data_IF_624360680930
#
_entry.id   IF_624360680930
#
_cell.length_a   1.000
_cell.length_b   1.000
_cell.length_c   1.000
_cell.angle_alpha   90.00
_cell.angle_beta   90.00
_cell.angle_gamma   90.00
#
_symmetry.space_group_name_H-M   'P 1'
#
loop_
_entity.id
_entity.type
_entity.pdbx_description
1 polymer ?
#
# COMPACT_ATOMS: atom_id res chain seq x y z
N UNK A 1 -20.06 -24.23 -18.04
CA UNK A 1 -18.49 -23.20 -18.54
C UNK A 1 -18.68 -22.26 -17.26
N UNK A 2 -17.92 -22.22 -16.49
CA UNK A 2 -17.56 -21.17 -15.59
C UNK A 2 -17.35 -20.24 -16.33
N UNK A 3 -18.52 -18.99 -16.31
CA UNK A 3 -18.04 -17.99 -16.99
C UNK A 3 -17.56 -16.91 -15.50
N UNK A 4 -17.30 -15.50 -16.58
CA UNK A 4 -16.66 -14.54 -15.62
C UNK A 4 -17.58 -14.31 -14.24
N UNK A 5 -17.14 -14.07 -13.24
CA UNK A 5 -18.12 -13.60 -11.88
C UNK A 5 -17.47 -12.42 -11.49
N UNK A 6 -18.64 -11.63 -11.18
CA UNK A 6 -18.58 -10.15 -9.92
C UNK A 6 -17.85 -10.92 -8.85
N UNK A 7 -16.62 -9.94 -8.26
CA UNK A 7 -16.17 -9.95 -6.96
C UNK A 7 -16.59 -8.98 -6.01
N UNK A 8 -17.19 -8.94 -4.62
CA UNK A 8 -17.61 -8.19 -3.91
C UNK A 8 -16.72 -7.67 -3.11
N UNK A 9 -16.29 -5.82 -3.63
CA UNK A 9 -15.18 -5.34 -2.87
C UNK A 9 -15.85 -5.13 -1.85
N UNK A 10 -14.74 -4.99 -0.72
CA UNK A 10 -14.75 -3.91 0.23
C UNK A 10 -14.79 -2.28 0.28
N UNK A 11 -15.35 -1.67 0.72
CA UNK A 11 -15.48 -0.54 0.24
C UNK A 11 -14.18 0.67 0.83
N UNK A 12 -13.56 0.20 1.73
CA UNK A 12 -12.56 0.79 2.36
C UNK A 12 -11.34 0.21 2.26
N UNK A 13 -10.69 -0.59 0.95
CA UNK A 13 -10.21 -1.25 0.85
C UNK A 13 -8.69 -0.60 0.74
N UNK A 14 -7.63 -0.84 2.05
CA UNK A 14 -6.02 -0.01 1.81
C UNK A 14 -5.46 -0.25 0.98
N UNK A 15 -4.94 0.71 0.00
CA UNK A 15 -4.47 0.52 -1.20
C UNK A 15 -2.76 1.17 -1.67
N UNK A 16 -3.01 2.35 -0.22
CA UNK A 16 -1.72 3.09 0.08
C UNK A 16 -0.33 2.18 0.04
N UNK A 17 -0.44 1.14 -0.30
CA UNK A 17 0.98 0.36 0.17
C UNK A 17 1.03 0.00 -2.16
N UNK A 18 -0.15 0.30 -2.45
CA UNK A 18 0.09 -0.11 -3.96
C UNK A 18 1.00 0.70 -5.18
N UNK A 19 1.44 1.84 -4.66
CA UNK A 19 2.30 2.10 -5.25
C UNK A 19 3.08 3.44 -4.20
N UNK A 20 3.68 3.10 -2.97
CA UNK A 20 3.68 3.82 -2.59
C UNK A 20 4.89 5.18 -2.89
N UNK A 21 6.14 4.68 -3.83
CA UNK A 21 6.50 5.95 -4.63
C UNK A 21 5.81 7.07 -4.89
N UNK A 22 5.07 6.76 -5.38
CA UNK A 22 4.19 8.12 -6.16
C UNK A 22 3.38 8.61 -5.22
N UNK A 23 2.81 10.30 -5.84
CA UNK A 23 1.65 10.33 -5.38
C UNK A 23 0.39 10.57 -6.02
N UNK A 24 -0.04 9.36 -6.15
CA UNK A 24 -1.09 8.94 -5.80
C UNK A 24 -2.30 8.57 -5.32
N UNK A 25 -3.34 8.68 -5.05
CA UNK A 25 -4.78 8.26 -4.51
C UNK A 25 -5.26 7.45 -5.63
N UNK A 26 -5.16 5.31 -4.60
CA UNK A 26 -5.85 4.61 -5.26
C UNK A 26 -7.25 4.11 -4.54
N UNK A 27 -8.15 3.56 -5.73
CA UNK A 27 -9.15 3.58 -5.19
C UNK A 27 -9.97 2.23 -6.34
N UNK A 28 -10.11 1.00 -5.20
CA UNK A 28 -10.95 -0.48 -6.00
C UNK A 28 -11.89 0.09 -6.46
N UNK A 29 -12.58 -0.09 -7.65
CA UNK A 29 -13.61 0.39 -8.74
C UNK A 29 -14.71 -1.13 -8.87
N UNK A 30 -13.85 -2.32 -9.07
CA UNK A 30 -14.78 -3.12 -9.40
C UNK A 30 -13.75 -4.42 -9.92
N UNK A 31 -14.37 -5.93 -9.26
CA UNK A 31 -13.47 -6.87 -9.59
C UNK A 31 -13.98 -7.82 -9.86
N UNK A 32 -13.78 -8.85 -10.93
CA UNK A 32 -13.65 -10.00 -11.65
C UNK A 32 -13.45 -11.31 -10.98
N UNK A 33 -13.59 -12.56 -11.75
CA UNK A 33 -13.03 -13.64 -11.41
C UNK A 33 -13.57 -14.48 -12.34
N UNK A 34 -12.73 -15.18 -12.85
CA UNK A 34 -12.42 -16.59 -13.69
C UNK A 34 -12.30 -17.44 -13.20
N UNK A 35 -12.27 -18.96 -12.78
CA UNK A 35 -11.36 -20.09 -12.23
C UNK A 35 -10.51 -19.37 -10.93
N UNK A 36 -9.32 -19.78 -11.34
CA UNK A 36 -8.39 -19.25 -9.95
C UNK A 36 -7.40 -17.90 -10.40
N UNK A 37 -8.20 -16.63 -11.21
CA UNK A 37 -7.61 -16.01 -11.22
C UNK A 37 -8.88 -14.66 -11.71
N UNK A 38 -8.11 -13.37 -10.78
CA UNK A 38 -8.83 -12.51 -9.90
C UNK A 38 -8.35 -11.25 -10.87
N UNK A 39 -9.25 -10.02 -11.59
CA UNK A 39 -9.36 -9.10 -12.09
C UNK A 39 -9.17 -8.12 -11.05
N UNK A 40 -8.66 -7.24 -10.70
CA UNK A 40 -9.31 -5.90 -10.17
C UNK A 40 -9.17 -4.45 -10.61
N UNK A 41 -9.80 -3.96 -11.13
CA UNK A 41 -9.46 -2.71 -11.93
C UNK A 41 -9.83 -1.13 -10.17
N UNK A 42 -8.68 -1.13 -10.48
CA UNK A 42 -8.36 -0.08 -9.34
C UNK A 42 -8.10 1.69 -10.13
N UNK A 43 -8.80 2.82 -9.92
CA UNK A 43 -8.74 4.17 -10.11
C UNK A 43 -7.28 4.40 -9.16
N UNK A 44 -6.84 4.94 -10.09
CA UNK A 44 -5.46 5.95 -9.62
C UNK A 44 -5.69 7.45 -9.95
N UNK A 45 -5.63 8.45 -8.72
CA UNK A 45 -5.53 10.19 -9.49
C UNK A 45 -4.81 10.75 -8.95
N UNK A 46 -3.88 11.36 -9.55
CA UNK A 46 -2.34 11.96 -9.24
C UNK A 46 -3.04 13.49 -7.93
N UNK A 47 -2.54 13.17 -7.01
CA UNK A 47 -2.48 14.11 -5.79
C UNK A 47 -1.47 15.57 -6.18
N UNK A 48 -0.08 15.46 -7.09
CA UNK A 48 0.79 16.28 -7.14
C UNK A 48 0.18 17.04 -8.49
N UNK A 49 0.84 18.50 -8.45
CA UNK A 49 1.16 19.33 -9.41
C UNK A 49 1.96 19.46 -11.31
N UNK A 50 2.27 17.89 -10.90
CA UNK A 50 3.03 17.56 -11.97
C UNK A 50 2.25 16.39 -12.79
N UNK A 51 2.77 15.78 -13.59
CA UNK A 51 3.14 14.80 -14.90
C UNK A 51 3.44 13.71 -14.08
N UNK A 52 2.93 12.64 -13.73
CA UNK A 52 3.67 11.13 -13.56
C UNK A 52 3.70 10.27 -14.78
N UNK A 53 4.84 9.29 -14.82
CA UNK A 53 4.90 8.20 -15.42
C UNK A 53 4.69 7.04 -14.69
N UNK A 54 4.17 5.96 -15.00
CA UNK A 54 3.22 4.62 -14.54
C UNK A 54 4.37 3.79 -15.33
N UNK A 55 5.43 3.53 -14.28
CA UNK A 55 5.81 1.58 -14.51
C UNK A 55 5.30 0.77 -13.54
N UNK A 56 4.51 -0.06 -14.21
CA UNK A 56 4.38 -1.45 -13.83
C UNK A 56 4.82 -1.97 -12.46
N UNK A 57 6.12 -1.87 -13.03
CA UNK A 57 6.84 -2.66 -12.18
C UNK A 57 6.94 -2.29 -10.55
N UNK A 58 6.78 -0.60 -10.30
CA UNK A 58 6.51 0.44 -8.95
C UNK A 58 5.41 -0.62 -8.45
N UNK A 59 4.06 -1.14 -8.38
CA UNK A 59 3.10 -1.70 -7.98
C UNK A 59 3.61 -2.98 -7.26
N UNK A 60 3.48 -2.74 -5.82
CA UNK A 60 3.93 -3.40 -4.82
C UNK A 60 2.25 -4.32 -4.64
N UNK A 61 2.76 -6.01 -4.51
CA UNK A 61 1.88 -6.73 -3.98
C UNK A 61 2.30 -8.12 -5.19
N UNK A 62 1.39 -9.17 -4.81
CA UNK A 62 1.57 -10.44 -5.68
C UNK A 62 1.14 -10.53 -6.91
N UNK A 63 0.82 -9.51 -8.02
CA UNK A 63 0.39 -9.85 -8.99
C UNK A 63 1.20 -10.75 -9.73
N UNK A 64 0.16 -11.09 -10.84
CA UNK A 64 0.68 -12.10 -12.02
C UNK A 64 0.63 -11.14 -13.36
N UNK A 65 -0.05 -9.76 -13.19
CA UNK A 65 -0.31 -9.23 -14.56
C UNK A 65 -0.34 -7.90 -14.08
N UNK A 66 -0.33 -6.50 -14.81
CA UNK A 66 -1.06 -5.44 -14.66
C UNK A 66 -0.54 -5.03 -15.92
N UNK A 67 -1.71 -3.68 -15.75
CA UNK A 67 -1.87 -3.04 -17.08
C UNK A 67 -2.21 -1.86 -16.44
N UNK A 68 -2.05 -0.54 -17.38
CA UNK A 68 -2.48 0.81 -17.12
C UNK A 68 -3.15 1.24 -18.86
N UNK A 69 -4.67 1.59 -18.19
CA UNK A 69 -5.80 2.11 -19.30
C UNK A 69 -4.13 3.20 -20.26
N UNK A 70 -3.91 4.01 -19.52
CA UNK A 70 -2.67 5.56 -19.81
C UNK A 70 -1.53 5.20 -19.00
N UNK A 71 -0.37 5.59 -19.87
CA UNK A 71 0.65 5.28 -19.12
C UNK A 71 1.32 6.13 -17.90
N UNK A 72 0.52 7.14 -18.27
CA UNK A 72 1.06 8.65 -17.87
C UNK A 72 -0.46 9.32 -17.15
N UNK A 73 -0.27 10.05 -15.92
CA UNK A 73 -0.92 10.95 -14.94
C UNK A 73 -0.80 12.20 -15.16
N UNK A 74 -1.81 13.71 -15.70
CA UNK A 74 -1.66 14.50 -15.75
C UNK A 74 -1.75 15.48 -14.44
N UNK A 75 -1.46 16.77 -14.30
CA UNK A 75 -1.52 17.42 -13.01
C UNK A 75 -2.81 17.58 -12.09
N UNK A 76 -2.62 17.28 -10.45
CA UNK A 76 -4.14 17.08 -10.29
C UNK A 76 -4.78 18.18 -10.52
N UNK A 77 -6.58 18.22 -11.04
CA UNK A 77 -7.52 18.87 -10.98
C UNK A 77 -7.48 19.23 -12.62
N UNK A 78 -6.79 17.92 -13.47
CA UNK A 78 -7.08 18.55 -14.79
C UNK A 78 -7.63 16.99 -15.24
N UNK A 79 -8.45 16.84 -16.46
CA UNK A 79 -8.87 16.11 -17.00
C UNK A 79 -7.76 14.35 -17.09
N UNK A 80 -6.45 14.80 -16.90
CA UNK A 80 -6.11 13.98 -17.27
C UNK A 80 -5.39 13.12 -15.82
N UNK A 81 -5.93 13.74 -14.86
CA UNK A 81 -5.62 13.03 -13.88
C UNK A 81 -5.41 11.99 -13.28
N UNK A 82 -6.27 11.09 -13.87
CA UNK A 82 -7.45 10.01 -13.50
C UNK A 82 -6.87 8.71 -14.38
N UNK A 83 -6.45 7.93 -14.41
CA UNK A 83 -6.63 6.66 -14.81
C UNK A 83 -7.09 4.97 -14.32
N UNK A 84 -6.74 4.01 -14.62
CA UNK A 84 -7.30 2.43 -14.32
C UNK A 84 -6.35 1.92 -14.41
N UNK A 85 -6.04 1.45 -13.54
CA UNK A 85 -5.18 -0.33 -13.63
C UNK A 85 -5.96 -1.10 -13.37
N UNK A 86 -5.66 -2.41 -14.12
CA UNK A 86 -6.06 -3.17 -14.16
C UNK A 86 -4.95 -4.53 -13.16
N UNK A 87 -5.57 -5.22 -11.79
CA UNK A 87 -4.25 -6.24 -11.31
C UNK A 87 -4.58 -7.24 -11.28
N UNK A 88 -3.72 -8.30 -12.00
CA UNK A 88 -4.68 -9.41 -12.13
C UNK A 88 -3.81 -10.44 -10.98
N UNK A 89 -4.64 -11.58 -10.25
CA UNK A 89 -3.92 -11.82 -9.04
C UNK A 89 -4.43 -13.26 -8.95
N UNK A 90 -4.00 -14.54 -8.58
CA UNK A 90 -4.01 -15.93 -8.60
C UNK A 90 -4.32 -16.34 -6.81
N UNK A 91 -5.57 -17.09 -7.03
CA UNK A 91 -6.33 -17.81 -6.06
C UNK A 91 -6.99 -16.62 -4.33
N UNK A 92 -6.74 -15.50 -4.71
CA UNK A 92 -7.04 -15.00 -3.71
C UNK A 92 -7.31 -13.46 -4.37
N UNK A 93 -8.38 -12.25 -3.97
CA UNK A 93 -8.16 -10.95 -4.27
C UNK A 93 -7.06 -10.18 -4.00
N UNK A 94 -7.60 -9.55 -4.75
CA UNK A 94 -6.68 -7.87 -4.24
C UNK A 94 -6.35 -7.84 -3.35
N UNK A 95 -7.11 -7.46 -2.06
CA UNK A 95 -6.67 -7.63 -0.70
C UNK A 95 -5.92 -8.53 0.13
N UNK A 96 -5.91 -9.60 -0.55
CA UNK A 96 -4.65 -10.87 0.20
C UNK A 96 -3.27 -10.38 -0.47
N UNK A 97 -3.42 -9.97 -1.68
CA UNK A 97 -2.10 -9.96 -2.77
C UNK A 97 -1.62 -8.80 -2.21
N UNK A 98 -1.61 -7.47 -0.90
CA UNK A 98 -1.29 -6.26 -1.05
C UNK A 98 -0.45 -6.13 0.08
N UNK A 99 1.10 -5.83 -0.01
CA UNK A 99 1.94 -5.95 1.48
C UNK A 99 0.81 -5.40 2.52
N UNK A 100 1.58 -5.88 3.85
CA UNK A 100 0.51 -5.13 4.95
C UNK A 100 1.50 -3.67 5.37
N UNK A 101 0.33 -2.78 5.67
CA UNK A 101 0.85 -1.67 6.06
C UNK A 101 2.02 -1.69 7.24
N UNK A 102 3.13 -1.91 7.08
CA UNK A 102 3.96 -1.60 8.33
C UNK A 102 3.71 -0.29 9.24
N UNK A 103 3.09 -0.24 10.12
CA UNK A 103 2.93 1.11 11.05
C UNK A 103 5.07 1.56 11.37
N UNK A 104 5.30 2.26 11.56
CA UNK A 104 6.28 2.95 13.08
C UNK A 104 6.34 2.48 14.53
N UNK A 105 7.17 1.55 14.73
CA UNK A 105 6.92 0.75 16.10
C UNK A 105 7.16 2.25 16.73
N UNK A 106 6.86 2.49 17.77
CA UNK A 106 6.79 3.34 18.99
C UNK A 106 7.93 2.65 19.65
N UNK A 107 9.36 3.23 19.73
CA UNK A 107 10.57 2.94 20.61
C UNK A 107 10.15 3.27 22.38
N UNK A 108 9.45 4.33 22.37
CA UNK A 108 8.89 5.17 23.85
C UNK A 108 8.43 3.87 24.51
N UNK A 109 7.69 2.42 24.04
CA UNK A 109 6.96 2.10 24.62
C UNK A 109 8.21 0.48 25.29
N UNK A 110 9.36 0.76 25.22
CA UNK A 110 10.56 -0.39 25.40
C UNK A 110 11.46 0.84 26.39
N UNK A 111 11.28 2.12 26.51
CA UNK A 111 11.88 3.22 27.56
C UNK A 111 12.27 2.38 28.75
N UNK A 112 13.05 1.59 29.88
CA UNK A 112 13.07 1.84 30.87
C UNK A 112 12.46 3.46 31.91
N UNK A 113 11.84 2.89 32.89
CA UNK A 113 11.29 4.22 33.68
C UNK A 113 13.04 4.69 34.13
N UNK A 114 12.79 6.11 34.01
CA UNK A 114 13.78 7.09 34.36
C UNK A 114 14.53 7.12 35.79
N UNK A 115 13.84 6.63 36.57
CA UNK A 115 14.29 6.00 37.96
C UNK A 115 15.04 4.87 37.81
N UNK A 116 15.25 4.00 37.02
CA UNK A 116 15.95 3.03 36.66
C UNK A 116 17.31 3.10 36.09
N UNK A 117 17.32 4.42 35.52
CA UNK A 117 18.86 4.74 34.94
C UNK A 117 19.66 5.75 35.60
N UNK A 118 19.59 5.87 37.37
CA UNK A 118 19.94 7.16 38.22
C UNK A 118 20.64 5.97 38.92
N UNK A 119 20.38 4.67 39.13
CA UNK A 119 21.43 3.67 40.46
C UNK A 119 22.13 3.15 40.10
N UNK A 120 23.24 3.40 39.69
CA UNK A 120 24.56 2.61 39.31
C UNK A 120 25.68 3.87 39.91
N UNK A 121 26.24 3.55 40.94
CA UNK A 121 27.41 3.47 41.78
C UNK A 121 27.99 4.90 42.55
N UNK A 122 27.91 5.25 43.56
CA UNK A 122 28.11 6.00 44.89
C UNK A 122 28.89 4.86 45.94
N UNK A 123 29.78 3.56 45.87
CA UNK A 123 30.05 2.70 46.77
C UNK A 123 31.16 3.37 47.39
N UNK A 124 31.37 3.55 48.72
CA UNK A 124 32.47 3.63 49.76
C UNK A 124 33.79 3.47 49.86
N UNK A 125 34.34 3.88 49.30
CA UNK A 125 35.50 3.98 50.30
C UNK A 125 36.49 4.89 51.49
N UNK A 126 35.88 3.94 52.54
CA UNK A 126 36.42 4.57 54.35
C UNK A 126 38.25 4.53 53.78
N UNK A 127 38.53 5.94 54.30
CA UNK A 127 40.19 5.60 54.51
C UNK A 127 40.37 6.65 55.99
N UNK A 128 40.10 6.01 57.26
CA UNK A 128 41.29 5.82 58.17
C UNK A 128 40.86 4.53 58.81
#
# INVERSE_FOLDING_TARGET
MAGIGRVNLRRNLALDTLLPTLPVRAQALAAWRLEDQWVTAVKLTNTSGRWLDLDPRALQGDFLAATFQHPTLGPAGRAADTTVVYLVTRGHGLAESLLPKVAPIDATVNLPPAAAAGQAEGGARDEK
#
